data_IF_289867337488
#
_entry.id   IF_289867337488
#
_cell.length_a   1.000
_cell.length_b   1.000
_cell.length_c   1.000
_cell.angle_alpha   90.00
_cell.angle_beta   90.00
_cell.angle_gamma   90.00
#
_symmetry.space_group_name_H-M   'P 1'
#
loop_
_entity.id
_entity.type
_entity.pdbx_description
1 polymer ?
#
# COMPACT_ATOMS: atom_id res chain seq x y z
N UNK A 1 4.30 3.66 -27.44
CA UNK A 1 4.32 2.49 -26.02
C UNK A 1 2.96 2.72 -24.94
N UNK A 2 1.77 2.01 -24.47
CA UNK A 2 0.69 2.81 -23.70
C UNK A 2 1.04 2.23 -22.60
N UNK A 3 1.22 2.86 -21.12
CA UNK A 3 1.57 2.73 -19.84
C UNK A 3 0.67 1.68 -19.23
N UNK A 4 0.75 0.60 -19.48
CA UNK A 4 -0.42 -0.90 -19.12
C UNK A 4 -0.15 -0.57 -17.55
N UNK A 5 0.44 -0.08 -16.68
CA UNK A 5 1.18 -0.30 -15.15
C UNK A 5 1.56 1.10 -15.05
N UNK A 6 1.14 1.60 -13.98
CA UNK A 6 1.80 2.52 -12.97
C UNK A 6 1.56 2.23 -11.45
N UNK A 7 2.57 2.60 -10.64
CA UNK A 7 2.73 2.82 -9.24
C UNK A 7 2.01 3.63 -8.81
N UNK A 8 0.74 2.69 -7.67
CA UNK A 8 -0.41 4.25 -7.22
C UNK A 8 0.64 4.96 -5.93
N UNK A 9 0.10 5.93 -6.18
CA UNK A 9 0.56 7.22 -5.00
C UNK A 9 0.71 6.73 -3.45
N UNK A 10 -0.36 5.48 -3.11
CA UNK A 10 -0.75 5.45 -2.02
C UNK A 10 0.19 4.50 -1.65
N UNK A 11 1.23 4.32 -2.43
CA UNK A 11 2.12 3.28 -2.00
C UNK A 11 3.80 3.86 -1.84
N UNK A 12 4.64 4.01 -0.69
CA UNK A 12 5.80 4.81 -0.78
C UNK A 12 6.90 4.01 -1.76
N UNK A 13 8.24 4.15 -2.01
CA UNK A 13 9.05 3.78 -2.66
C UNK A 13 10.04 2.58 -1.79
N UNK A 14 9.31 2.33 -0.42
CA UNK A 14 9.80 1.03 -0.05
C UNK A 14 9.77 0.04 -0.18
N UNK A 15 10.56 -1.04 -0.62
CA UNK A 15 10.37 -2.37 -1.25
C UNK A 15 10.16 -2.96 0.09
N UNK A 16 8.75 -3.92 -0.49
CA UNK A 16 8.24 -5.08 0.29
C UNK A 16 9.14 -5.89 1.37
N UNK A 17 9.21 -5.80 2.16
CA UNK A 17 10.00 -7.46 2.99
C UNK A 17 9.31 -8.57 2.86
N UNK A 18 7.91 -9.14 2.32
CA UNK A 18 7.18 -10.01 1.90
C UNK A 18 7.76 -10.93 1.42
N UNK A 19 7.55 -11.95 1.76
CA UNK A 19 7.74 -13.78 1.47
C UNK A 19 7.50 -13.60 -0.31
N UNK A 20 8.32 -14.52 -1.17
CA UNK A 20 8.12 -14.39 -2.65
C UNK A 20 6.65 -15.45 -2.74
N UNK A 21 5.55 -14.90 -3.32
CA UNK A 21 4.84 -15.76 -3.58
C UNK A 21 3.76 -15.89 -2.32
N UNK A 22 4.11 -14.98 -1.47
CA UNK A 22 2.87 -14.45 -0.28
C UNK A 22 1.94 -13.50 -1.30
N UNK A 23 0.93 -13.21 -0.57
CA UNK A 23 -0.04 -12.48 -1.38
C UNK A 23 -0.13 -10.96 -0.62
N UNK A 24 0.46 -10.39 0.29
CA UNK A 24 0.50 -9.31 0.99
C UNK A 24 1.20 -8.30 0.18
N UNK A 25 1.53 -7.80 -0.37
CA UNK A 25 2.40 -7.09 -1.76
C UNK A 25 1.27 -6.82 -2.25
N UNK A 26 1.03 -7.93 -3.06
CA UNK A 26 -0.42 -7.39 -3.69
C UNK A 26 -1.74 -6.82 -3.29
N UNK A 27 -1.71 -7.40 -2.04
CA UNK A 27 -3.31 -6.68 -1.48
C UNK A 27 -3.15 -5.28 -1.32
N UNK A 28 -1.75 -4.75 -0.81
CA UNK A 28 -1.37 -3.55 -0.28
C UNK A 28 -1.64 -2.65 -1.43
N UNK A 29 -1.03 -3.13 -2.16
CA UNK A 29 -1.23 -2.06 -3.75
C UNK A 29 -2.47 -2.12 -4.31
N UNK A 30 -3.61 -2.93 -4.21
CA UNK A 30 -5.04 -3.79 -4.33
C UNK A 30 -5.79 -2.29 -3.48
N UNK A 31 -5.34 -2.20 -2.10
CA UNK A 31 -5.71 -1.05 -1.38
C UNK A 31 -5.82 -0.20 -1.80
N UNK A 32 -4.51 0.48 -2.18
CA UNK A 32 -4.22 1.37 -2.46
C UNK A 32 -4.35 1.87 -3.92
N UNK A 33 -4.32 1.32 -4.53
CA UNK A 33 -5.21 1.83 -5.89
C UNK A 33 -6.66 2.80 -5.70
N UNK A 34 -7.66 1.57 -4.86
CA UNK A 34 -8.64 1.71 -4.58
C UNK A 34 -8.97 2.92 -4.02
N UNK A 35 -7.89 3.23 -2.64
CA UNK A 35 -7.87 4.65 -1.71
C UNK A 35 -7.41 5.54 -3.06
N UNK A 36 -6.83 5.64 -4.05
CA UNK A 36 -6.29 6.29 -5.11
C UNK A 36 -7.97 6.65 -5.95
N UNK A 37 -8.41 5.53 -6.15
CA UNK A 37 -9.50 5.65 -7.10
C UNK A 37 -11.14 6.72 -6.25
N UNK A 38 -10.78 6.40 -5.04
CA UNK A 38 -11.60 6.92 -3.94
C UNK A 38 -11.62 8.41 -3.46
N UNK A 39 -9.92 8.84 -4.09
CA UNK A 39 -9.56 10.22 -3.51
C UNK A 39 -9.49 10.39 -1.93
N UNK A 40 -9.28 8.81 -1.35
CA UNK A 40 -9.54 9.23 0.22
C UNK A 40 -8.14 9.05 0.98
N UNK A 41 -6.69 9.55 0.01
CA UNK A 41 -5.65 8.99 0.74
C UNK A 41 -5.03 10.14 1.93
N UNK A 42 -5.43 11.53 1.55
CA UNK A 42 -5.22 12.61 2.04
C UNK A 42 -6.24 12.66 3.82
N UNK A 43 -7.14 11.88 3.57
CA UNK A 43 -8.33 11.26 4.42
C UNK A 43 -8.20 10.20 5.24
N UNK A 44 -7.53 9.19 5.26
CA UNK A 44 -7.48 8.36 5.66
C UNK A 44 -6.11 8.30 6.79
N UNK A 45 -6.37 7.72 8.05
CA UNK A 45 -5.49 7.19 8.68
C UNK A 45 -5.39 5.31 9.12
N UNK A 46 -4.57 5.11 8.71
CA UNK A 46 -4.04 3.58 8.52
C UNK A 46 -3.79 2.61 10.19
N UNK A 47 -3.99 1.57 10.45
CA UNK A 47 -3.95 1.35 11.63
C UNK A 47 -3.13 -0.05 11.12
N UNK A 48 -1.51 -0.03 12.20
CA UNK A 48 -0.53 -1.13 11.63
C UNK A 48 -1.08 -2.21 12.27
N UNK A 49 -1.20 -3.45 12.04
CA UNK A 49 -1.40 -4.74 12.96
C UNK A 49 0.01 -5.30 13.49
N UNK A 50 0.03 -6.51 14.50
CA UNK A 50 0.80 -7.28 14.70
C UNK A 50 0.64 -8.59 13.45
N UNK A 51 1.71 -8.27 13.07
CA UNK A 51 2.10 -9.40 12.05
C UNK A 51 3.25 -9.21 11.08
N UNK A 52 2.76 -10.37 9.93
CA UNK A 52 3.74 -10.06 8.87
C UNK A 52 3.35 -8.43 8.29
N UNK A 53 2.42 -8.35 8.43
CA UNK A 53 2.27 -6.61 7.94
C UNK A 53 2.37 -5.44 9.09
N UNK A 54 3.11 -5.57 10.17
CA UNK A 54 3.01 -4.85 10.96
C UNK A 54 3.84 -3.36 10.69
N UNK A 55 4.81 -3.84 9.64
CA UNK A 55 5.36 -2.46 8.88
C UNK A 55 4.10 -1.68 7.86
N UNK A 56 3.31 -1.96 7.56
CA UNK A 56 2.50 -1.17 6.79
C UNK A 56 2.77 0.80 7.20
N UNK A 57 2.94 0.93 7.67
CA UNK A 57 3.01 2.20 8.17
C UNK A 57 3.83 2.86 7.45
N UNK A 58 5.35 1.91 7.09
CA UNK A 58 6.78 2.14 5.92
C UNK A 58 5.92 2.44 4.85
N UNK A 59 4.51 1.64 4.26
CA UNK A 59 4.44 1.08 3.22
C UNK A 59 3.44 2.02 2.47
N UNK A 60 2.26 2.54 3.21
CA UNK A 60 1.02 3.48 2.88
C UNK A 60 1.61 4.98 3.07
N UNK A 61 0.84 5.27 1.73
CA UNK A 61 1.16 6.98 2.07
C UNK A 61 0.38 8.36 2.47
N UNK A 62 0.12 7.10 3.74
CA UNK A 62 -1.14 7.82 4.48
C UNK A 62 -0.65 7.78 5.70
N UNK A 63 -1.11 8.44 7.31
CA UNK A 63 -0.76 8.49 8.48
C UNK A 63 -1.30 7.53 8.75
N UNK A 64 -0.54 6.54 9.88
CA UNK A 64 -0.58 5.36 10.35
C UNK A 64 -0.33 5.27 11.83
N UNK A 65 -1.27 4.39 12.41
CA UNK A 65 -0.95 4.20 14.08
C UNK A 65 -0.63 3.01 14.35
#
# INVERSE_FOLDING_TARGET
MAVVFQKTKGLTDKPFHYCPGCMHGIIHRLIAEVMEEMDILDKTIGVASVGCTYNNYDYFSCDMV
#
